data_IF_941342523657
#
_entry.id   IF_941342523657
#
_cell.length_a   1.000
_cell.length_b   1.000
_cell.length_c   1.000
_cell.angle_alpha   90.00
_cell.angle_beta   90.00
_cell.angle_gamma   90.00
#
_symmetry.space_group_name_H-M   'P 1'
#
loop_
_entity.id
_entity.type
_entity.pdbx_description
1 polymer ?
#
# COMPACT_ATOMS: atom_id res chain seq x y z
N UNK A 1 13.93 11.12 23.24
CA UNK A 1 14.46 11.66 23.75
C UNK A 1 15.34 13.35 22.77
N UNK A 2 14.53 14.46 23.26
CA UNK A 2 14.11 15.67 22.52
C UNK A 2 12.73 16.36 22.26
N UNK A 3 11.94 16.48 23.01
CA UNK A 3 10.76 17.14 23.33
C UNK A 3 11.05 17.73 24.34
N UNK A 4 11.43 18.43 24.59
CA UNK A 4 11.54 20.01 25.72
C UNK A 4 11.54 21.49 25.32
N UNK A 5 11.41 21.68 23.68
CA UNK A 5 12.31 22.94 23.30
C UNK A 5 11.06 24.09 23.18
N UNK A 6 9.97 23.54 22.99
CA UNK A 6 8.80 24.05 22.20
C UNK A 6 8.23 24.70 23.45
N UNK A 7 7.94 23.93 24.73
CA UNK A 7 7.10 24.70 25.44
C UNK A 7 7.73 25.88 26.21
N UNK A 8 8.88 26.15 26.13
CA UNK A 8 9.43 27.41 26.95
C UNK A 8 9.22 27.99 25.63
N UNK A 9 9.20 28.55 24.44
CA UNK A 9 8.65 29.09 23.57
C UNK A 9 7.11 29.88 23.55
N UNK A 10 6.69 29.26 24.49
CA UNK A 10 4.89 29.76 24.27
C UNK A 10 5.00 30.66 25.96
N UNK A 11 5.68 30.24 26.57
CA UNK A 11 5.75 30.63 28.02
C UNK A 11 6.16 32.10 28.30
N UNK A 12 7.67 32.36 27.16
CA UNK A 12 7.73 33.60 26.93
C UNK A 12 7.34 34.26 26.47
N UNK A 13 6.86 34.28 25.02
CA UNK A 13 5.42 35.08 24.45
C UNK A 13 4.68 35.63 24.79
N UNK A 14 4.03 34.72 25.89
CA UNK A 14 2.41 35.12 26.76
C UNK A 14 3.27 36.25 27.89
N UNK A 15 4.20 36.13 28.20
CA UNK A 15 4.99 36.55 29.56
C UNK A 15 5.15 38.56 28.22
N UNK A 16 5.77 38.49 27.35
CA UNK A 16 5.97 39.45 26.50
C UNK A 16 4.95 40.31 26.33
N UNK A 17 3.40 39.57 25.76
CA UNK A 17 2.27 39.64 26.04
C UNK A 17 1.27 40.55 27.14
N UNK A 18 1.26 39.86 28.53
CA UNK A 18 1.12 40.37 29.37
C UNK A 18 1.87 42.14 30.03
N UNK A 19 3.76 41.88 29.90
CA UNK A 19 4.30 43.04 30.18
C UNK A 19 4.07 44.13 29.68
N UNK A 20 3.53 44.37 28.24
CA UNK A 20 3.37 45.11 26.82
C UNK A 20 2.26 45.50 27.18
N UNK A 21 1.00 44.78 27.83
CA UNK A 21 -0.62 46.16 28.58
C UNK A 21 -0.11 46.69 29.56
N UNK A 22 0.77 46.11 30.58
CA UNK A 22 1.16 47.13 31.91
C UNK A 22 1.73 48.07 31.19
N UNK A 23 2.58 48.45 30.30
CA UNK A 23 3.58 49.60 30.42
C UNK A 23 2.84 50.85 29.54
N UNK A 24 2.15 50.24 28.64
CA UNK A 24 0.76 51.26 27.70
C UNK A 24 -0.16 52.03 28.74
N UNK A 25 -0.46 51.38 29.80
CA UNK A 25 -1.25 52.20 31.18
C UNK A 25 -0.51 52.96 32.14
N UNK A 26 0.60 52.81 32.14
CA UNK A 26 1.14 53.89 33.10
C UNK A 26 1.79 55.22 32.10
N UNK A 27 2.17 54.82 31.34
CA UNK A 27 2.28 56.54 29.98
C UNK A 27 1.23 57.16 30.02
N UNK A 28 0.46 56.57 30.03
CA UNK A 28 -1.23 57.74 29.65
C UNK A 28 -1.58 58.78 31.53
N UNK A 29 -1.13 58.33 32.52
CA UNK A 29 -1.04 58.55 33.57
C UNK A 29 -0.67 59.77 34.19
N UNK A 30 0.43 59.85 33.47
CA UNK A 30 1.06 61.17 33.82
C UNK A 30 0.67 62.86 33.06
N UNK A 31 -0.27 63.02 31.75
CA UNK A 31 -0.54 63.49 31.11
C UNK A 31 -2.00 64.73 31.56
N UNK A 32 -2.62 63.88 32.11
CA UNK A 32 -4.07 64.52 32.46
C UNK A 32 -4.94 64.68 34.01
N UNK A 33 -4.31 65.32 34.21
CA UNK A 33 -4.63 65.45 35.88
C UNK A 33 -4.10 66.91 36.51
N UNK A 34 -4.54 67.94 35.68
CA UNK A 34 -5.40 69.57 36.48
C UNK A 34 -6.57 70.02 35.73
N UNK A 35 -7.60 69.93 36.55
CA UNK A 35 -8.78 70.68 35.76
C UNK A 35 -9.87 69.55 35.15
N UNK A 36 -11.06 68.91 36.05
CA UNK A 36 -12.26 69.55 36.31
C UNK A 36 -12.89 68.81 37.35
N UNK A 37 -13.14 69.55 38.89
CA UNK A 37 -14.23 69.04 39.47
C UNK A 37 -15.05 70.46 40.07
N UNK A 38 -15.97 71.14 39.77
CA UNK A 38 -17.17 71.62 40.12
C UNK A 38 -17.78 71.19 41.03
N UNK A 39 -17.76 72.07 41.89
CA UNK A 39 -19.16 71.66 43.42
C UNK A 39 -19.82 73.03 42.74
N UNK A 40 -21.29 72.83 42.90
CA UNK A 40 -22.64 73.89 42.56
C UNK A 40 -22.51 74.32 43.87
N UNK A 41 -22.58 75.67 44.08
CA UNK A 41 -23.32 76.43 45.03
C UNK A 41 -23.08 77.70 44.69
N UNK A 42 -23.54 78.66 44.09
CA UNK A 42 -24.56 79.70 43.75
C UNK A 42 -23.14 80.81 44.75
N UNK A 43 -23.64 82.50 43.42
CA UNK A 43 -23.82 83.56 44.49
C UNK A 43 -22.48 84.30 44.25
N UNK A 44 -22.19 85.04 42.84
CA UNK A 44 -22.04 86.99 42.89
C UNK A 44 -20.82 87.67 43.11
N UNK A 45 -20.63 88.47 42.18
CA UNK A 45 -20.06 89.29 41.97
C UNK A 45 -18.16 90.00 42.37
N UNK A 46 -18.07 90.30 40.61
CA UNK A 46 -17.46 91.66 40.82
C UNK A 46 -15.70 91.81 40.69
N UNK A 47 -15.35 92.99 39.89
CA UNK A 47 -14.43 93.86 40.28
C UNK A 47 -12.72 93.38 40.06
N UNK A 48 -12.37 93.55 39.01
CA UNK A 48 -11.06 94.56 38.93
C UNK A 48 -9.32 94.47 39.53
N UNK A 49 -8.09 94.84 38.85
CA UNK A 49 -7.98 95.39 37.65
C UNK A 49 -6.30 95.20 38.06
N UNK A 50 -5.60 95.50 36.77
CA UNK A 50 -4.95 96.33 36.30
C UNK A 50 -3.24 95.61 37.64
N UNK A 51 -1.87 95.83 36.39
CA UNK A 51 -1.22 96.57 35.84
C UNK A 51 0.38 96.06 35.44
N UNK A 52 1.09 95.84 34.84
CA UNK A 52 2.18 97.43 34.62
C UNK A 52 3.64 96.53 35.39
N UNK A 53 4.93 96.20 34.81
CA UNK A 53 5.49 96.29 33.88
C UNK A 53 6.88 95.78 33.94
N UNK A 54 7.92 96.55 32.80
CA UNK A 54 9.42 96.17 32.82
C UNK A 54 10.25 95.73 33.24
N UNK A 55 10.93 94.32 32.56
CA UNK A 55 12.16 94.91 31.79
C UNK A 55 13.68 95.44 32.54
N UNK A 56 14.81 94.39 32.27
CA UNK A 56 15.90 94.66 31.80
C UNK A 56 16.95 94.41 33.42
N UNK A 57 17.00 93.28 33.38
CA UNK A 57 19.28 93.40 33.14
C UNK A 57 19.33 92.03 32.39
N UNK A 58 19.98 92.23 31.20
CA UNK A 58 20.47 91.43 30.43
C UNK A 58 21.70 90.13 30.66
N UNK A 59 21.83 89.08 29.83
CA UNK A 59 23.32 88.57 29.10
C UNK A 59 23.16 87.94 30.34
N UNK A 60 23.22 86.59 30.43
CA UNK A 60 24.42 85.43 30.42
C UNK A 60 23.94 83.89 31.02
N UNK A 61 23.07 83.34 29.92
CA UNK A 61 22.86 81.97 29.89
C UNK A 61 22.59 81.24 29.11
N UNK A 62 22.31 81.82 27.94
CA UNK A 62 21.14 81.35 26.81
C UNK A 62 21.83 80.41 25.81
N UNK A 63 22.97 80.48 25.36
CA UNK A 63 23.90 79.86 24.50
C UNK A 63 24.20 78.17 24.40
N UNK A 64 23.76 77.66 25.66
CA UNK A 64 24.37 76.76 25.87
C UNK A 64 23.16 75.40 26.13
N UNK A 65 21.85 75.55 26.56
CA UNK A 65 20.93 74.77 26.54
C UNK A 65 20.42 74.24 25.64
N UNK A 66 20.20 74.62 23.66
CA UNK A 66 19.20 74.72 23.08
C UNK A 66 19.80 73.84 21.81
N UNK A 67 21.04 74.08 21.92
CA UNK A 67 21.92 73.31 20.72
C UNK A 67 21.91 71.69 21.44
N UNK A 68 21.95 71.35 22.60
CA UNK A 68 22.14 69.88 23.24
C UNK A 68 21.09 69.12 23.61
N UNK A 69 19.53 69.94 23.57
CA UNK A 69 18.35 69.38 23.39
C UNK A 69 17.43 69.38 21.79
N UNK A 70 17.89 70.28 21.18
CA UNK A 70 17.59 69.80 19.74
C UNK A 70 18.34 68.35 19.01
N UNK A 71 19.85 68.36 19.42
CA UNK A 71 20.26 67.30 18.94
C UNK A 71 19.70 66.22 19.59
N UNK A 72 19.14 66.00 20.65
CA UNK A 72 18.83 64.43 21.06
C UNK A 72 17.22 64.32 20.90
N UNK A 73 16.21 65.30 20.85
CA UNK A 73 15.31 65.44 19.99
C UNK A 73 14.71 64.95 18.52
N UNK A 74 15.71 65.25 17.86
CA UNK A 74 16.11 64.68 16.42
C UNK A 74 16.81 63.42 16.38
N UNK A 75 17.74 62.99 16.94
CA UNK A 75 17.96 61.86 17.12
C UNK A 75 17.24 60.63 17.46
N UNK A 76 16.17 61.22 18.60
CA UNK A 76 15.46 60.76 19.37
C UNK A 76 14.21 60.21 18.23
N UNK A 77 13.95 61.39 17.31
CA UNK A 77 12.45 61.20 16.07
C UNK A 77 12.69 60.28 15.21
N UNK A 78 14.70 60.27 14.87
CA UNK A 78 14.90 59.67 14.02
C UNK A 78 14.94 58.17 14.27
N UNK A 79 15.58 57.42 15.82
CA UNK A 79 14.81 56.19 16.33
C UNK A 79 13.58 55.60 15.81
N UNK A 80 12.60 56.61 16.44
CA UNK A 80 11.18 56.50 16.49
C UNK A 80 10.72 56.21 15.12
N UNK A 81 11.25 57.29 13.91
CA UNK A 81 10.57 56.66 12.38
C UNK A 81 11.45 54.82 12.20
N UNK A 82 12.82 55.19 12.67
CA UNK A 82 13.38 53.82 12.30
C UNK A 82 12.87 52.47 12.83
N UNK A 83 12.23 52.55 14.66
CA UNK A 83 11.69 51.80 14.61
C UNK A 83 10.45 51.19 14.11
N UNK A 84 9.53 52.33 14.00
CA UNK A 84 8.29 52.53 13.07
C UNK A 84 8.12 51.42 11.89
N UNK A 85 9.64 51.95 11.39
CA UNK A 85 9.67 51.35 10.13
C UNK A 85 9.78 49.74 10.16
N UNK A 86 10.89 49.52 10.41
CA UNK A 86 10.94 48.34 11.10
C UNK A 86 10.04 47.34 11.87
N UNK A 87 9.15 48.43 12.82
CA UNK A 87 7.65 47.40 13.04
C UNK A 87 7.15 47.29 11.72
N UNK A 88 6.86 48.11 10.78
CA UNK A 88 5.63 47.57 9.78
C UNK A 88 6.68 47.03 8.85
N UNK A 89 7.73 47.19 8.46
CA UNK A 89 8.75 46.03 7.68
C UNK A 89 8.31 44.43 8.46
N UNK A 90 8.47 44.54 9.79
CA UNK A 90 8.58 42.86 10.11
C UNK A 90 7.18 42.58 10.31
N UNK A 91 5.74 43.43 10.35
CA UNK A 91 4.97 43.14 10.43
C UNK A 91 4.22 42.56 9.14
N UNK A 92 4.67 43.33 8.21
CA UNK A 92 4.93 42.90 6.45
C UNK A 92 5.22 41.62 5.93
N UNK A 93 6.25 41.36 6.51
CA UNK A 93 7.01 39.78 6.13
C UNK A 93 5.92 38.78 7.17
N UNK A 94 5.79 39.18 8.37
CA UNK A 94 5.19 37.84 9.37
C UNK A 94 3.83 37.57 8.44
N UNK A 95 3.11 38.39 7.58
CA UNK A 95 1.85 38.47 7.32
C UNK A 95 2.16 37.78 6.59
N UNK A 96 3.10 37.86 5.62
CA UNK A 96 3.18 37.31 4.36
C UNK A 96 3.52 35.89 4.19
N UNK A 97 4.08 35.50 5.49
CA UNK A 97 4.80 34.37 5.76
C UNK A 97 3.29 33.41 6.29
N UNK A 98 2.58 33.94 7.01
CA UNK A 98 0.98 33.38 7.37
C UNK A 98 0.45 33.06 6.12
N UNK A 99 0.42 33.95 5.80
CA UNK A 99 -0.69 33.75 4.11
C UNK A 99 0.50 32.45 3.57
N UNK A 100 1.89 33.07 2.72
CA UNK A 100 1.96 31.43 2.30
C UNK A 100 2.02 30.04 2.58
N UNK A 101 2.11 30.07 4.73
CA UNK A 101 2.04 28.99 5.06
C UNK A 101 0.36 28.00 5.07
N UNK A 102 -0.97 29.58 4.79
CA UNK A 102 -2.00 29.27 4.70
C UNK A 102 -2.07 28.73 3.15
N UNK A 103 -1.53 29.32 2.29
CA UNK A 103 -2.03 29.17 0.91
C UNK A 103 -1.65 27.39 0.69
N UNK A 104 -0.47 26.78 1.13
CA UNK A 104 0.57 25.81 1.10
C UNK A 104 -0.20 24.78 1.84
N UNK A 105 -1.34 24.98 3.26
CA UNK A 105 -1.65 23.96 4.23
C UNK A 105 -2.89 24.01 3.55
N UNK A 106 -3.84 24.58 2.58
CA UNK A 106 -4.86 24.48 1.80
C UNK A 106 -4.40 23.51 0.50
N UNK A 107 -3.76 24.00 -0.73
CA UNK A 107 -3.20 23.05 -1.73
C UNK A 107 -3.14 21.99 -0.97
N UNK A 108 -2.23 21.52 -0.26
CA UNK A 108 -2.47 20.15 0.51
C UNK A 108 -3.65 19.84 0.48
N UNK A 109 -3.96 20.19 1.42
CA UNK A 109 -6.03 20.14 1.95
C UNK A 109 -6.62 19.24 0.72
N UNK A 110 -6.28 20.72 -0.09
CA UNK A 110 -7.28 20.05 -1.31
C UNK A 110 -6.62 18.66 -2.16
N UNK A 111 -5.57 18.60 -2.05
CA UNK A 111 -4.58 17.60 -2.83
C UNK A 111 -5.58 16.28 -2.10
N UNK A 112 -5.15 16.16 -0.88
CA UNK A 112 -5.52 14.94 0.20
C UNK A 112 -6.96 14.89 -0.55
N UNK A 113 -8.10 15.81 -0.50
CA UNK A 113 -9.21 15.67 -0.23
C UNK A 113 -9.74 15.27 -1.65
N UNK A 114 -8.82 15.80 -3.09
CA UNK A 114 -8.86 14.88 -4.63
C UNK A 114 -8.82 13.23 -4.03
N UNK A 115 -7.87 13.02 -3.55
CA UNK A 115 -7.34 11.26 -3.33
C UNK A 115 -8.10 10.56 -2.39
N UNK A 116 -8.97 10.97 -1.68
CA UNK A 116 -10.10 10.42 -0.85
C UNK A 116 -11.20 10.87 -1.90
N UNK A 117 -11.45 11.55 -2.49
CA UNK A 117 -12.21 11.24 -3.32
C UNK A 117 -12.28 10.25 -4.67
N UNK A 118 -11.23 10.14 -5.11
CA UNK A 118 -10.62 9.28 -6.38
C UNK A 118 -11.15 8.08 -5.57
N UNK A 119 -10.02 7.59 -4.04
CA UNK A 119 -10.31 6.40 -3.79
C UNK A 119 -11.80 5.86 -3.29
N UNK A 120 -12.51 6.72 -2.61
CA UNK A 120 -14.03 6.52 -2.84
C UNK A 120 -15.14 6.37 -3.63
N UNK A 121 -14.61 6.80 -5.15
CA UNK A 121 -15.03 6.69 -6.22
C UNK A 121 -14.93 4.79 -6.98
N UNK A 122 -13.52 4.46 -6.46
CA UNK A 122 -12.71 3.26 -6.87
C UNK A 122 -13.91 2.14 -5.90
N UNK A 123 -13.71 2.68 -4.78
CA UNK A 123 -14.04 1.58 -3.78
C UNK A 123 -15.82 1.45 -4.06
N UNK A 124 -16.63 2.38 -4.19
CA UNK A 124 -17.97 2.36 -4.94
C UNK A 124 -18.20 1.44 -5.99
N UNK A 125 -17.45 1.37 -7.10
CA UNK A 125 -17.22 0.73 -8.20
C UNK A 125 -16.93 -0.15 -7.89
N UNK A 126 -15.84 -0.81 -6.94
CA UNK A 126 -15.75 -1.99 -6.27
C UNK A 126 -16.92 -2.55 -5.74
N UNK A 127 -17.89 -1.78 -5.32
CA UNK A 127 -18.34 -2.34 -4.37
C UNK A 127 -19.96 -2.43 -4.93
N UNK A 128 -20.41 -1.83 -6.01
CA UNK A 128 -20.92 -2.50 -7.16
C UNK A 128 -21.05 -3.39 -8.28
N UNK A 129 -19.68 -3.96 -8.40
CA UNK A 129 -19.36 -5.13 -9.11
C UNK A 129 -19.27 -6.02 -8.13
N UNK A 130 -19.05 -6.36 -6.84
CA UNK A 130 -19.24 -7.16 -5.98
C UNK A 130 -20.71 -7.61 -5.68
N UNK A 131 -21.50 -6.95 -5.56
CA UNK A 131 -23.18 -6.80 -5.37
C UNK A 131 -23.73 -7.59 -6.60
N UNK A 132 -23.10 -6.98 -7.78
CA UNK A 132 -23.55 -7.67 -8.95
C UNK A 132 -23.18 -9.25 -8.88
N UNK A 133 -21.78 -9.45 -8.33
CA UNK A 133 -21.42 -10.79 -8.23
C UNK A 133 -22.62 -12.03 -7.34
N UNK A 134 -22.81 -11.36 -6.16
CA UNK A 134 -23.73 -11.57 -5.44
C UNK A 134 -25.65 -11.71 -5.79
N UNK A 135 -26.13 -10.77 -6.77
CA UNK A 135 -27.36 -11.12 -7.37
C UNK A 135 -27.69 -11.58 -7.82
N UNK A 136 -27.29 -12.58 -8.53
CA UNK A 136 -27.10 -13.63 -8.91
C UNK A 136 -27.92 -14.84 -8.27
N UNK A 137 -28.88 -15.10 -8.21
CA UNK A 137 -29.74 -16.07 -7.58
C UNK A 137 -30.10 -17.12 -8.71
N UNK A 138 -28.80 -18.13 -8.96
CA UNK A 138 -28.91 -19.31 -9.69
C UNK A 138 -30.34 -19.80 -10.88
N UNK A 139 -30.14 -19.39 -11.99
CA UNK A 139 -31.63 -19.28 -12.90
C UNK A 139 -31.28 -21.20 -12.96
N UNK A 140 -32.83 -21.59 -12.30
CA UNK A 140 -32.66 -22.68 -12.35
C UNK A 140 -32.65 -23.71 -13.48
N UNK A 141 -31.90 -22.63 -14.29
CA UNK A 141 -31.68 -24.31 -15.40
C UNK A 141 -30.38 -24.41 -15.13
N UNK A 142 -30.47 -26.05 -15.41
CA UNK A 142 -29.04 -26.69 -15.10
C UNK A 142 -27.97 -26.34 -16.34
N UNK A 143 -26.83 -25.44 -14.89
CA UNK A 143 -25.98 -25.23 -16.20
C UNK A 143 -25.17 -26.23 -16.75
N UNK A 144 -25.60 -26.15 -18.34
CA UNK A 144 -25.30 -27.31 -19.37
C UNK A 144 -23.44 -27.06 -19.22
N UNK A 145 -22.76 -28.33 -19.21
CA UNK A 145 -21.48 -28.12 -18.69
C UNK A 145 -21.24 -28.25 -20.13
N UNK A 146 -20.30 -27.90 -20.31
CA UNK A 146 -19.36 -28.06 -21.90
C UNK A 146 -18.51 -29.28 -22.93
N UNK A 147 -17.73 -29.92 -20.88
CA UNK A 147 -17.15 -31.11 -21.11
C UNK A 147 -16.88 -31.37 -19.86
N UNK A 148 -15.97 -32.55 -19.78
CA UNK A 148 -15.34 -33.22 -18.31
C UNK A 148 -14.21 -32.12 -18.11
N UNK A 149 -13.67 -31.41 -19.04
CA UNK A 149 -12.81 -30.58 -18.58
C UNK A 149 -11.94 -29.94 -20.21
N UNK A 150 -11.37 -29.06 -20.33
CA UNK A 150 -10.85 -28.47 -21.40
C UNK A 150 -10.08 -28.84 -22.66
N UNK A 151 -9.81 -30.36 -22.55
CA UNK A 151 -9.56 -31.74 -23.85
C UNK A 151 -10.99 -32.26 -24.21
N UNK A 152 -11.73 -32.78 -23.51
CA UNK A 152 -12.86 -33.57 -24.02
C UNK A 152 -13.67 -32.26 -24.72
N UNK A 153 -13.58 -30.66 -24.15
CA UNK A 153 -14.70 -29.64 -25.20
C UNK A 153 -14.04 -29.56 -26.40
N UNK A 154 -12.57 -29.45 -26.33
CA UNK A 154 -11.55 -29.28 -27.41
C UNK A 154 -12.02 -30.52 -28.37
N UNK A 155 -11.99 -31.77 -28.11
CA UNK A 155 -12.15 -32.77 -29.12
C UNK A 155 -13.42 -33.09 -29.34
N UNK A 156 -14.55 -32.29 -28.41
CA UNK A 156 -16.08 -32.53 -29.09
C UNK A 156 -16.26 -31.38 -29.71
N UNK A 157 -15.93 -30.07 -29.31
CA UNK A 157 -16.54 -28.87 -30.09
C UNK A 157 -15.73 -29.03 -31.42
N UNK A 158 -14.22 -28.97 -30.91
CA UNK A 158 -13.37 -28.60 -32.03
C UNK A 158 -13.39 -29.51 -33.58
N UNK A 159 -14.21 -30.57 -33.26
CA UNK A 159 -14.54 -31.61 -34.55
C UNK A 159 -15.65 -30.69 -35.36
N UNK A 160 -16.17 -29.78 -35.01
CA UNK A 160 -16.93 -29.31 -36.18
C UNK A 160 -16.57 -27.54 -36.18
N UNK A 161 -16.06 -26.91 -35.21
CA UNK A 161 -15.19 -25.35 -35.84
C UNK A 161 -14.08 -25.24 -34.77
N UNK A 162 -13.59 -24.44 -34.92
CA UNK A 162 -12.03 -23.93 -33.40
C UNK A 162 -12.72 -23.65 -32.53
N UNK A 163 -12.48 -24.52 -31.75
CA UNK A 163 -12.43 -23.98 -29.86
C UNK A 163 -11.76 -22.30 -29.66
N UNK A 164 -12.28 -21.65 -29.35
CA UNK A 164 -11.31 -20.24 -28.59
C UNK A 164 -10.84 -20.72 -27.36
N UNK A 165 -9.96 -19.82 -27.18
CA UNK A 165 -9.57 -19.62 -25.34
C UNK A 165 -10.34 -19.14 -24.74
N UNK A 166 -11.28 -19.40 -23.36
CA UNK A 166 -11.41 -18.60 -22.74
C UNK A 166 -12.11 -19.42 -21.65
N UNK A 167 -13.12 -18.79 -21.23
CA UNK A 167 -14.03 -19.39 -19.70
C UNK A 167 -14.78 -20.74 -20.31
N UNK A 168 -15.31 -21.36 -19.80
CA UNK A 168 -15.59 -22.70 -19.87
C UNK A 168 -15.94 -23.13 -18.83
N UNK A 169 -17.13 -23.68 -18.49
CA UNK A 169 -17.97 -24.38 -17.26
C UNK A 169 -17.93 -25.98 -17.86
N UNK A 170 -17.35 -26.67 -16.66
CA UNK A 170 -16.56 -27.86 -16.90
C UNK A 170 -17.59 -29.15 -15.86
N UNK A 171 -17.49 -30.21 -15.98
CA UNK A 171 -18.69 -31.17 -15.13
C UNK A 171 -17.51 -32.71 -14.67
N UNK A 172 -16.30 -32.04 -13.91
CA UNK A 172 -15.31 -33.39 -14.06
C UNK A 172 -15.90 -34.99 -13.35
N UNK A 173 -15.72 -35.44 -13.65
CA UNK A 173 -16.41 -37.16 -13.40
C UNK A 173 -16.36 -37.32 -11.48
N UNK A 174 -16.97 -37.65 -10.72
CA UNK A 174 -17.06 -36.92 -9.86
C UNK A 174 -16.92 -36.11 -8.42
N UNK A 175 -17.36 -34.56 -9.48
CA UNK A 175 -17.26 -34.12 -9.08
C UNK A 175 -18.79 -33.28 -8.54
N UNK A 176 -19.27 -33.05 -7.19
CA UNK A 176 -20.48 -32.54 -7.03
C UNK A 176 -21.67 -31.30 -7.46
N UNK A 177 -20.91 -30.75 -8.19
CA UNK A 177 -21.22 -29.74 -9.04
C UNK A 177 -20.39 -29.00 -10.60
N UNK A 178 -20.75 -28.74 -10.89
CA UNK A 178 -19.85 -28.09 -12.42
C UNK A 178 -19.69 -26.67 -12.08
N UNK A 179 -18.35 -26.47 -12.83
CA UNK A 179 -17.43 -24.93 -11.96
C UNK A 179 -16.93 -24.65 -13.59
N UNK A 180 -16.61 -23.32 -13.40
CA UNK A 180 -15.96 -22.12 -14.62
C UNK A 180 -14.18 -22.26 -14.37
N UNK A 181 -13.79 -22.88 -15.39
CA UNK A 181 -12.51 -22.77 -15.75
C UNK A 181 -11.57 -21.71 -16.99
N UNK A 182 -10.34 -21.71 -16.55
CA UNK A 182 -9.85 -20.75 -18.19
C UNK A 182 -9.11 -22.28 -18.99
N UNK A 183 -9.67 -22.43 -20.27
CA UNK A 183 -9.36 -23.35 -21.21
C UNK A 183 -8.43 -22.34 -22.17
N UNK A 184 -7.42 -22.86 -22.45
CA UNK A 184 -6.26 -22.33 -23.15
C UNK A 184 -6.48 -23.58 -24.36
N UNK A 185 -7.14 -23.41 -25.41
CA UNK A 185 -7.18 -23.77 -26.68
C UNK A 185 -6.24 -23.88 -27.87
N UNK A 186 -5.44 -22.68 -27.87
CA UNK A 186 -4.36 -22.68 -28.73
C UNK A 186 -2.87 -22.55 -28.66
N UNK A 187 -2.62 -22.80 -27.58
CA UNK A 187 -1.62 -23.18 -27.03
C UNK A 187 -0.89 -24.45 -27.21
N UNK A 188 0.07 -25.03 -27.72
CA UNK A 188 0.71 -26.47 -28.07
C UNK A 188 -0.34 -27.38 -28.26
N UNK A 189 -1.59 -26.94 -29.03
CA UNK A 189 -2.42 -28.15 -29.60
C UNK A 189 -3.49 -27.96 -28.98
N UNK A 190 -3.33 -26.98 -27.75
CA UNK A 190 -4.99 -26.91 -27.10
C UNK A 190 -5.49 -27.76 -25.98
N UNK A 191 -6.70 -27.59 -25.43
CA UNK A 191 -6.81 -28.35 -24.46
C UNK A 191 -6.33 -28.15 -23.54
N UNK A 192 -5.76 -27.20 -22.83
CA UNK A 192 -5.45 -27.07 -21.76
C UNK A 192 -6.29 -26.15 -20.72
N UNK A 193 -6.40 -27.10 -19.12
CA UNK A 193 -6.91 -26.35 -18.52
C UNK A 193 -6.17 -25.91 -17.53
N UNK A 194 -6.05 -24.10 -16.93
CA UNK A 194 -4.82 -23.25 -16.70
C UNK A 194 -5.31 -23.94 -15.14
N UNK A 195 -4.72 -23.95 -14.23
CA UNK A 195 -5.26 -24.09 -12.60
C UNK A 195 -4.62 -23.44 -11.45
N UNK A 196 -2.94 -22.48 -12.37
CA UNK A 196 -2.75 -21.24 -11.78
C UNK A 196 -2.32 -20.75 -12.79
N UNK A 197 -2.49 -19.40 -12.36
CA UNK A 197 -1.96 -18.24 -13.22
C UNK A 197 -1.30 -17.30 -12.32
N UNK A 198 0.19 -16.24 -12.78
CA UNK A 198 0.78 -15.01 -12.09
C UNK A 198 0.94 -14.47 -13.47
N UNK A 199 1.24 -13.05 -13.20
CA UNK A 199 1.38 -12.38 -14.09
C UNK A 199 1.74 -11.00 -13.54
N UNK A 200 1.03 -10.21 -12.78
CA UNK A 200 1.46 -8.85 -11.72
C UNK A 200 1.27 -8.62 -10.82
N UNK A 201 1.10 -9.79 -9.87
CA UNK A 201 0.90 -9.53 -8.22
C UNK A 201 -0.31 -9.03 -7.92
N UNK A 202 -1.18 -8.52 -8.46
CA UNK A 202 -2.68 -8.11 -8.33
C UNK A 202 -3.39 -9.09 -7.27
N UNK A 203 -3.51 -10.13 -7.17
CA UNK A 203 -3.92 -10.96 -6.41
C UNK A 203 -2.90 -11.50 -5.52
N UNK A 204 -3.17 -11.37 -4.35
CA UNK A 204 -2.65 -12.15 -2.75
C UNK A 204 -2.68 -13.41 -2.84
N UNK A 205 -1.98 -14.16 -2.86
CA UNK A 205 -1.46 -15.70 -2.64
C UNK A 205 -0.92 -16.28 -1.18
N UNK A 206 -1.21 -15.17 -0.08
CA UNK A 206 -0.88 -15.22 1.49
C UNK A 206 -1.90 -15.75 1.87
N UNK A 207 -2.51 -16.80 1.37
CA UNK A 207 -4.05 -17.69 1.88
C UNK A 207 -3.94 -18.73 3.04
N UNK A 208 -5.15 -18.93 4.06
CA UNK A 208 -5.17 -19.97 3.93
C UNK A 208 -6.09 -21.01 3.77
N UNK A 209 -5.44 -22.44 4.45
CA UNK A 209 -6.17 -23.88 3.73
C UNK A 209 -7.67 -23.50 3.01
N UNK A 210 -8.53 -23.15 3.63
CA UNK A 210 -9.95 -23.07 3.18
C UNK A 210 -9.87 -22.24 1.21
N UNK A 211 -9.21 -21.26 1.64
CA UNK A 211 -8.93 -20.79 0.51
C UNK A 211 -8.52 -21.39 -1.05
N UNK A 212 -7.37 -22.08 -0.34
CA UNK A 212 -6.46 -23.20 -1.10
C UNK A 212 -7.31 -24.12 -1.63
N UNK A 213 -8.20 -24.87 -0.91
CA UNK A 213 -9.45 -26.07 -1.16
C UNK A 213 -9.91 -25.19 -2.22
N UNK A 214 -10.47 -24.31 -2.05
CA UNK A 214 -11.87 -23.26 -2.80
C UNK A 214 -11.14 -23.17 -3.73
N UNK A 215 -10.77 -22.47 -4.13
CA UNK A 215 -9.75 -21.73 -5.16
C UNK A 215 -9.89 -19.68 -4.98
N UNK A 216 -9.07 -19.30 -5.62
CA UNK A 216 -9.50 -17.61 -5.41
C UNK A 216 -8.63 -17.11 -6.60
N UNK A 217 -8.87 -15.64 -6.71
CA UNK A 217 -8.35 -14.63 -7.93
C UNK A 217 -9.97 -14.73 -8.91
N UNK A 218 -8.69 -14.44 -10.68
CA UNK A 218 -9.88 -13.83 -11.38
C UNK A 218 -9.36 -14.79 -12.47
N UNK A 219 -10.29 -15.70 -12.96
CA UNK A 219 -10.12 -16.88 -13.94
C UNK A 219 -9.76 -15.84 -15.65
N UNK A 220 -9.86 -14.89 -15.14
CA UNK A 220 -9.59 -14.07 -16.93
C UNK A 220 -8.16 -13.39 -16.44
N UNK A 221 -7.88 -13.56 -14.91
CA UNK A 221 -6.34 -12.73 -14.62
C UNK A 221 -5.80 -13.47 -13.91
N UNK A 222 -4.92 -13.39 -12.46
CA UNK A 222 -4.02 -14.17 -11.63
C UNK A 222 -5.38 -15.30 -11.15
N UNK A 223 -5.12 -16.27 -10.46
CA UNK A 223 -5.74 -17.27 -9.58
C UNK A 223 -5.04 -18.12 -9.32
N UNK A 224 -5.78 -18.80 -8.29
CA UNK A 224 -5.56 -20.22 -7.97
C UNK A 224 -7.13 -21.10 -8.18
N UNK A 225 -6.82 -22.05 -8.99
CA UNK A 225 -8.07 -23.04 -9.24
C UNK A 225 -9.16 -23.39 -8.23
N UNK A 226 -8.14 -23.94 -7.10
CA UNK A 226 -8.24 -24.98 -6.17
C UNK A 226 -8.24 -26.02 -5.95
N UNK A 227 -7.83 -26.35 -5.08
CA UNK A 227 -7.14 -27.97 -4.58
C UNK A 227 -8.37 -29.03 -5.20
N UNK A 228 -9.32 -28.79 -4.48
CA UNK A 228 -10.86 -29.79 -4.55
C UNK A 228 -11.41 -30.11 -6.20
N UNK A 229 -11.17 -28.85 -6.86
CA UNK A 229 -11.37 -28.60 -8.27
C UNK A 229 -10.34 -29.57 -9.30
N UNK A 230 -9.11 -29.16 -9.21
CA UNK A 230 -8.05 -29.80 -9.92
C UNK A 230 -8.04 -31.54 -9.23
N UNK A 231 -8.41 -31.67 -7.87
CA UNK A 231 -8.03 -33.03 -7.53
C UNK A 231 -9.71 -33.75 -8.79
N UNK A 232 -10.26 -33.16 -8.27
CA UNK A 232 -11.78 -33.60 -9.87
C UNK A 232 -11.62 -33.82 -11.05
N UNK A 233 -10.62 -32.95 -11.62
CA UNK A 233 -9.98 -32.82 -12.92
C UNK A 233 -9.27 -34.25 -13.26
N UNK A 234 -8.03 -34.48 -12.30
CA UNK A 234 -7.12 -35.04 -12.60
C UNK A 234 -7.20 -36.61 -12.06
N UNK A 235 -8.03 -36.59 -11.28
CA UNK A 235 -8.43 -38.30 -10.79
C UNK A 235 -9.47 -38.81 -11.78
N UNK A 236 -9.81 -38.53 -12.66
CA UNK A 236 -10.91 -38.87 -13.44
C UNK A 236 -10.94 -40.73 -13.85
N UNK A 237 -11.86 -41.15 -14.03
CA UNK A 237 -11.68 -42.83 -13.72
C UNK A 237 -10.66 -42.87 -15.54
N UNK A 238 -9.88 -43.47 -15.67
CA UNK A 238 -9.47 -44.38 -16.98
C UNK A 238 -8.55 -42.88 -18.08
N UNK A 239 -8.41 -42.34 -17.13
CA UNK A 239 -7.54 -41.04 -17.87
C UNK A 239 -6.20 -40.67 -17.04
N UNK A 240 -5.66 -40.10 -17.83
CA UNK A 240 -4.92 -39.45 -17.56
C UNK A 240 -4.36 -38.49 -17.89
N UNK A 241 -3.13 -37.31 -16.59
CA UNK A 241 -3.40 -36.07 -17.23
C UNK A 241 -1.69 -35.79 -17.03
N UNK A 242 -1.29 -34.88 -17.79
CA UNK A 242 0.17 -33.96 -17.48
C UNK A 242 -0.45 -32.87 -17.29
N UNK A 243 0.68 -32.54 -15.87
CA UNK A 243 1.09 -31.13 -16.05
C UNK A 243 2.37 -30.51 -16.82
N UNK A 244 1.86 -29.36 -16.78
CA UNK A 244 2.81 -28.23 -17.57
C UNK A 244 2.86 -27.09 -16.75
N UNK A 245 3.76 -26.64 -16.59
CA UNK A 245 4.32 -25.43 -15.78
C UNK A 245 5.05 -24.39 -17.13
N UNK A 246 4.50 -23.30 -17.46
CA UNK A 246 4.65 -22.37 -18.13
C UNK A 246 6.36 -21.56 -17.35
N UNK A 247 7.09 -20.79 -17.41
CA UNK A 247 7.67 -19.93 -17.33
C UNK A 247 8.33 -18.79 -18.07
N UNK A 248 8.10 -17.60 -17.55
CA UNK A 248 8.37 -16.48 -18.67
C UNK A 248 9.45 -15.06 -17.43
N UNK A 249 10.76 -15.02 -17.57
CA UNK A 249 11.27 -14.08 -16.96
C UNK A 249 11.00 -12.67 -17.83
N UNK A 250 11.37 -11.59 -16.71
CA UNK A 250 11.35 -10.12 -16.84
C UNK A 250 12.52 -9.81 -18.05
N UNK A 251 13.12 -10.83 -18.68
CA UNK A 251 13.75 -10.10 -20.29
C UNK A 251 13.28 -11.06 -21.14
N UNK A 252 12.02 -11.63 -21.21
CA UNK A 252 11.01 -12.09 -22.12
C UNK A 252 12.12 -13.51 -22.62
N UNK A 253 12.66 -14.09 -21.55
CA UNK A 253 13.25 -15.91 -22.01
C UNK A 253 11.72 -16.75 -21.28
N UNK A 254 11.56 -17.50 -22.58
CA UNK A 254 10.72 -18.77 -21.65
C UNK A 254 11.54 -19.90 -21.34
N UNK A 255 10.51 -20.47 -20.53
CA UNK A 255 11.16 -21.74 -20.03
C UNK A 255 10.30 -22.59 -19.73
N UNK A 256 9.66 -23.80 -19.68
CA UNK A 256 8.99 -24.75 -19.19
C UNK A 256 9.31 -26.43 -18.63
N UNK A 257 8.46 -26.75 -17.65
CA UNK A 257 8.88 -27.98 -17.31
C UNK A 257 7.29 -28.55 -16.97
N UNK A 258 7.32 -30.20 -17.61
CA UNK A 258 6.47 -31.15 -18.08
C UNK A 258 6.71 -32.59 -17.25
N UNK A 259 5.02 -32.43 -16.41
CA UNK A 259 5.54 -33.94 -15.72
C UNK A 259 4.31 -35.08 -16.74
N UNK A 260 4.28 -35.63 -17.03
CA UNK A 260 3.18 -37.11 -17.51
C UNK A 260 2.65 -37.56 -15.93
N UNK A 261 1.69 -38.30 -16.16
CA UNK A 261 0.94 -38.97 -15.18
C UNK A 261 0.70 -38.15 -13.83
N UNK A 262 0.19 -36.76 -13.89
CA UNK A 262 0.02 -35.61 -12.96
C UNK A 262 -1.65 -36.04 -11.88
N UNK A 263 -1.17 -36.15 -10.58
CA UNK A 263 -2.33 -36.32 -9.95
C UNK A 263 -2.45 -35.94 -8.69
N UNK A 264 -3.85 -35.86 -8.04
CA UNK A 264 -3.49 -35.74 -6.16
C UNK A 264 -4.26 -36.43 -5.30
N UNK A 265 -3.90 -36.95 -4.57
CA UNK A 265 -4.29 -37.85 -3.19
C UNK A 265 -5.89 -36.84 -3.10
N UNK A 266 -6.59 -37.56 -2.45
CA UNK A 266 -7.89 -37.04 -1.57
C UNK A 266 -7.28 -36.33 -0.86
N UNK A 267 -8.22 -35.34 -0.03
CA UNK A 267 -8.71 -34.37 0.99
C UNK A 267 -8.16 -34.59 2.32
N UNK A 268 -8.04 -36.35 2.50
CA UNK A 268 -7.84 -37.09 3.60
C UNK A 268 -5.90 -37.41 3.77
N UNK A 269 -5.55 -36.67 2.47
CA UNK A 269 -3.99 -37.46 2.38
C UNK A 269 -3.38 -36.04 2.42
N UNK A 270 -3.99 -34.57 2.16
CA UNK A 270 -4.10 -33.19 2.39
C UNK A 270 -3.35 -32.86 0.71
N UNK A 271 -4.00 -33.43 -0.16
CA UNK A 271 -4.11 -33.46 -2.00
C UNK A 271 -2.40 -33.64 -2.27
N UNK A 272 -1.79 -34.20 -1.86
CA UNK A 272 -0.47 -34.86 -1.92
C UNK A 272 -0.36 -34.66 -3.16
N UNK A 273 0.53 -34.16 -4.00
CA UNK A 273 0.91 -34.20 -5.37
C UNK A 273 2.00 -35.53 -5.85
N UNK A 274 1.64 -35.91 -6.62
CA UNK A 274 2.01 -36.91 -7.74
C UNK A 274 2.54 -36.48 -8.97
N UNK A 275 3.57 -36.77 -9.42
CA UNK A 275 4.44 -35.87 -10.97
C UNK A 275 5.53 -37.71 -11.83
N UNK A 276 5.00 -38.07 -12.87
CA UNK A 276 5.51 -38.60 -13.43
C UNK A 276 6.83 -38.29 -14.18
N UNK A 277 7.01 -38.85 -15.72
CA UNK A 277 8.30 -38.72 -15.89
C UNK A 277 8.23 -36.83 -16.48
N UNK A 278 9.60 -36.42 -16.09
CA UNK A 278 9.60 -35.26 -16.35
C UNK A 278 10.39 -34.46 -17.52
N UNK A 279 10.26 -33.52 -18.07
CA UNK A 279 10.71 -33.14 -19.64
C UNK A 279 10.52 -31.72 -19.90
N UNK A 280 11.59 -30.64 -20.36
CA UNK A 280 11.55 -29.48 -20.08
C UNK A 280 12.93 -28.83 -20.17
N UNK A 281 12.77 -27.37 -20.40
CA UNK A 281 13.81 -26.61 -20.00
C UNK A 281 14.82 -26.00 -18.98
N UNK A 282 13.67 -26.14 -18.04
CA UNK A 282 13.55 -25.18 -16.99
C UNK A 282 14.30 -26.23 -15.56
N UNK A 283 14.65 -27.25 -15.90
CA UNK A 283 15.06 -28.57 -15.27
C UNK A 283 13.72 -28.58 -13.59
N UNK A 284 13.98 -29.86 -13.30
CA UNK A 284 13.11 -30.13 -12.78
C UNK A 284 13.19 -29.73 -10.90
N UNK A 285 12.38 -28.79 -10.91
CA UNK A 285 12.21 -27.89 -9.40
C UNK A 285 11.80 -28.83 -8.36
N UNK A 286 10.39 -29.12 -8.78
CA UNK A 286 9.73 -30.70 -8.03
C UNK A 286 11.03 -31.40 -7.23
N UNK A 287 11.75 -32.05 -8.10
CA UNK A 287 13.00 -32.79 -7.52
C UNK A 287 13.73 -32.20 -6.94
N UNK A 288 14.06 -31.34 -7.35
CA UNK A 288 15.12 -30.53 -7.03
C UNK A 288 16.49 -31.30 -7.30
N UNK A 289 17.54 -30.94 -6.24
CA UNK A 289 19.24 -31.18 -6.37
C UNK A 289 19.65 -32.51 -5.23
N UNK A 290 18.91 -32.89 -3.99
CA UNK A 290 18.95 -33.20 -2.81
C UNK A 290 17.64 -33.76 -2.59
N UNK A 291 17.78 -35.11 -1.99
CA UNK A 291 16.65 -35.78 -1.60
C UNK A 291 15.47 -35.08 -0.47
N UNK A 292 16.02 -33.90 0.57
CA UNK A 292 15.46 -33.13 1.29
C UNK A 292 14.60 -32.15 0.15
N UNK A 293 14.59 -31.97 -0.62
CA UNK A 293 14.61 -30.16 -2.03
C UNK A 293 13.15 -31.15 -2.39
N UNK A 294 12.92 -32.58 -2.43
CA UNK A 294 11.65 -33.35 -3.53
C UNK A 294 10.75 -33.31 -2.72
N UNK A 295 9.89 -32.46 -3.26
CA UNK A 295 8.14 -32.16 -3.69
C UNK A 295 7.19 -32.67 -4.19
N UNK A 296 7.96 -33.98 -5.11
CA UNK A 296 6.95 -35.34 -4.93
C UNK A 296 6.42 -35.88 -4.12
N UNK A 297 5.01 -36.49 -3.77
CA UNK A 297 4.48 -36.71 -3.24
C UNK A 297 4.90 -36.22 -1.55
N UNK A 298 4.88 -35.40 -1.80
CA UNK A 298 4.48 -34.06 -0.49
C UNK A 298 3.08 -33.98 -0.32
N UNK A 299 2.64 -33.94 0.81
CA UNK A 299 1.21 -32.93 1.16
C UNK A 299 1.21 -31.87 0.91
N UNK A 300 -0.17 -30.88 0.34
CA UNK A 300 -0.27 -29.48 0.30
C UNK A 300 -0.03 -28.83 1.99
N UNK A 301 0.69 -28.00 1.83
CA UNK A 301 0.84 -27.50 3.35
C UNK A 301 0.03 -25.60 3.31
N UNK A 302 -0.03 -24.59 4.32
CA UNK A 302 -0.53 -23.47 4.11
C UNK A 302 -0.16 -23.02 5.52
N UNK A 303 -0.31 -21.98 6.18
CA UNK A 303 0.63 -21.49 7.18
C UNK A 303 -1.20 -21.69 8.45
N UNK A 304 -2.12 -22.09 8.38
CA UNK A 304 -2.37 -22.51 9.61
C UNK A 304 -2.50 -24.42 9.12
N UNK A 305 -2.08 -25.06 7.97
CA UNK A 305 -2.55 -26.40 7.83
C UNK A 305 -0.89 -26.68 7.67
N UNK A 306 0.13 -26.98 8.97
CA UNK A 306 1.26 -27.46 7.92
C UNK A 306 1.36 -28.67 8.15
N UNK A 307 2.13 -29.43 6.88
CA UNK A 307 2.33 -30.74 6.41
C UNK A 307 3.68 -30.76 6.07
N UNK A 308 4.54 -29.87 6.01
CA UNK A 308 5.84 -30.35 5.54
C UNK A 308 6.48 -31.00 5.73
N UNK A 309 8.06 -31.10 5.12
CA UNK A 309 8.79 -31.72 5.83
C UNK A 309 9.58 -31.50 7.09
N UNK A 310 9.30 -30.01 7.37
CA UNK A 310 10.38 -29.74 8.63
C UNK A 310 9.47 -29.62 10.15
N UNK A 311 9.26 -30.75 10.43
CA UNK A 311 9.20 -31.04 11.70
C UNK A 311 9.86 -32.31 12.71
N UNK A 312 10.17 -31.09 14.08
CA UNK A 312 10.02 -30.34 14.43
C UNK A 312 10.59 -29.43 13.99
N UNK A 313 11.39 -29.36 12.79
CA UNK A 313 12.02 -28.26 12.19
C UNK A 313 13.42 -28.82 11.16
N UNK A 314 13.55 -28.44 10.35
CA UNK A 314 14.80 -28.44 9.04
C UNK A 314 15.49 -27.14 8.97
N UNK A 315 16.83 -27.27 8.63
CA UNK A 315 17.74 -25.96 8.02
C UNK A 315 17.23 -26.05 6.66
N UNK A 316 16.95 -24.83 6.14
CA UNK A 316 16.89 -24.19 5.02
C UNK A 316 17.89 -23.34 4.63
N UNK A 317 19.30 -22.81 3.86
CA UNK A 317 19.71 -21.77 3.81
C UNK A 317 20.64 -21.43 5.00
N UNK A 318 20.73 -22.20 5.78
CA UNK A 318 21.57 -21.92 7.07
C UNK A 318 20.75 -21.36 8.77
N UNK A 319 19.41 -21.48 7.84
CA UNK A 319 18.16 -21.16 8.73
C UNK A 319 17.47 -21.99 9.31
N UNK A 320 17.46 -21.87 10.96
CA UNK A 320 16.50 -22.96 11.57
C UNK A 320 14.87 -22.47 10.68
N UNK A 321 14.11 -23.62 10.26
CA UNK A 321 12.97 -23.52 10.08
C UNK A 321 11.93 -24.31 10.45
N UNK A 322 10.59 -23.97 11.01
CA UNK A 322 9.84 -24.50 11.62
C UNK A 322 8.49 -24.89 10.76
N UNK A 323 8.31 -23.99 9.74
CA UNK A 323 7.28 -24.32 8.64
C UNK A 323 7.84 -23.50 7.48
N UNK A 324 7.76 -23.69 6.31
CA UNK A 324 7.93 -23.64 4.97
C UNK A 324 6.91 -22.70 4.52
N UNK A 325 5.22 -22.51 4.49
CA UNK A 325 4.79 -22.23 4.25
C UNK A 325 5.07 -20.60 5.31
N UNK A 326 5.49 -20.44 6.21
CA UNK A 326 5.63 -19.09 7.41
C UNK A 326 7.08 -18.81 6.62
N UNK A 327 7.90 -19.28 6.27
CA UNK A 327 9.27 -18.73 5.68
C UNK A 327 8.79 -18.10 4.24
N UNK A 328 7.87 -18.81 3.55
CA UNK A 328 7.62 -18.50 2.26
C UNK A 328 6.43 -17.67 2.10
N UNK A 329 6.11 -16.54 3.09
CA UNK A 329 5.32 -15.39 3.47
C UNK A 329 3.85 -16.09 3.44
N UNK A 330 3.74 -17.46 4.41
CA UNK A 330 2.32 -17.64 4.48
C UNK A 330 1.94 -18.28 3.07
N UNK A 331 2.48 -18.53 1.83
CA UNK A 331 1.71 -18.56 1.15
C UNK A 331 1.46 -20.67 1.11
N UNK A 332 0.78 -21.33 0.39
CA UNK A 332 0.36 -22.63 0.35
C UNK A 332 0.92 -23.45 -1.15
N UNK A 333 1.60 -24.29 -0.63
CA UNK A 333 2.07 -25.14 -1.75
C UNK A 333 2.46 -26.88 -1.14
N UNK A 334 3.18 -27.38 -2.44
CA UNK A 334 3.76 -28.72 -1.79
C UNK A 334 5.35 -28.63 -1.37
N UNK A 335 5.04 -28.62 0.01
CA UNK A 335 7.02 -28.09 0.72
C UNK A 335 7.40 -29.39 1.27
N UNK A 336 8.44 -30.00 0.58
CA UNK A 336 9.24 -30.54 1.26
C UNK A 336 10.21 -30.32 2.39
N UNK A 337 10.84 -29.97 2.87
CA UNK A 337 11.97 -29.45 3.46
C UNK A 337 12.34 -27.98 2.15
N UNK A 338 10.96 -27.13 2.65
CA UNK A 338 10.38 -26.50 1.88
C UNK A 338 10.86 -26.53 0.45
N UNK A 339 11.93 -26.82 -0.45
CA UNK A 339 12.14 -27.53 -1.48
C UNK A 339 12.29 -26.34 -3.37
N UNK A 340 12.69 -26.30 -3.55
CA UNK A 340 12.80 -25.37 -4.95
C UNK A 340 11.60 -24.68 -5.83
N UNK A 341 10.66 -25.53 -5.76
CA UNK A 341 10.02 -24.58 -6.68
C UNK A 341 8.78 -23.99 -5.35
N UNK A 342 8.40 -22.50 -5.70
CA UNK A 342 7.09 -22.48 -5.04
C UNK A 342 6.92 -21.31 -6.19
N UNK A 343 5.23 -21.45 -6.71
CA UNK A 343 5.18 -20.33 -8.23
C UNK A 343 4.13 -19.72 -7.61
N UNK A 344 3.34 -20.11 -5.93
CA UNK A 344 2.52 -19.34 -5.43
C UNK A 344 3.27 -17.91 -4.69
N UNK A 345 4.47 -18.00 -5.01
CA UNK A 345 5.37 -16.49 -3.84
C UNK A 345 5.00 -15.32 -4.07
N UNK A 346 5.74 -13.87 -3.86
CA UNK A 346 4.61 -12.70 -3.77
C UNK A 346 5.98 -12.58 -5.23
N UNK A 347 4.64 -11.75 -6.12
CA UNK A 347 5.33 -12.07 -7.71
C UNK A 347 6.43 -10.41 -7.27
N UNK A 348 5.87 -9.41 -6.96
CA UNK A 348 7.21 -8.23 -6.58
C UNK A 348 7.43 -8.04 -5.52
N UNK A 349 8.71 -8.09 -5.36
CA UNK A 349 9.88 -8.80 -3.91
C UNK A 349 10.25 -7.08 -4.04
N UNK A 350 9.87 -5.80 -3.17
CA UNK A 350 10.97 -4.70 -3.11
C UNK A 350 11.95 -5.27 -2.11
N UNK A 351 12.14 -6.07 -1.66
CA UNK A 351 13.28 -6.72 -0.61
C UNK A 351 14.50 -7.17 -0.99
N UNK A 352 15.86 -7.56 -0.55
CA UNK A 352 16.72 -8.87 -0.72
C UNK A 352 16.57 -10.47 -0.80
N UNK A 353 15.09 -10.98 -0.09
CA UNK A 353 15.16 -11.73 0.12
C UNK A 353 14.17 -12.58 -1.07
N UNK A 354 15.00 -13.58 -1.66
CA UNK A 354 14.59 -14.16 -3.33
C UNK A 354 13.47 -15.63 -2.23
N UNK A 355 13.40 -15.97 -1.57
CA UNK A 355 12.51 -17.06 -0.45
C UNK A 355 11.44 -16.86 -0.53
N UNK A 356 11.00 -15.83 -0.49
CA UNK A 356 9.30 -15.60 -0.72
C UNK A 356 9.09 -15.51 -1.80
N UNK A 357 9.67 -14.83 -2.77
CA UNK A 357 9.11 -14.42 -4.20
C UNK A 357 8.64 -15.87 -5.03
N UNK A 358 7.83 -15.81 -5.89
CA UNK A 358 7.98 -16.70 -7.06
C UNK A 358 9.08 -17.51 -7.67
N UNK A 359 9.54 -18.72 -7.07
CA UNK A 359 10.62 -19.73 -7.26
C UNK A 359 10.44 -20.88 -8.12
N UNK A 360 11.61 -21.05 -9.00
CA UNK A 360 11.83 -21.92 -9.61
C UNK A 360 13.37 -22.53 -9.66
N UNK A 361 13.69 -22.84 -8.45
CA UNK A 361 14.77 -22.99 -8.07
C UNK A 361 16.21 -24.03 -9.35
N UNK A 362 15.54 -24.81 -10.29
CA UNK A 362 16.33 -25.11 -11.16
C UNK A 362 16.67 -24.35 -12.17
N UNK A 363 15.87 -23.47 -12.52
CA UNK A 363 16.06 -22.13 -13.60
C UNK A 363 16.70 -20.96 -13.32
N UNK A 364 18.43 -20.66 -13.67
CA UNK A 364 19.03 -19.73 -13.47
C UNK A 364 19.17 -19.25 -14.27
N UNK A 365 20.33 -17.86 -14.30
CA UNK A 365 20.58 -17.40 -15.22
C UNK A 365 22.03 -16.72 -14.32
N UNK A 366 23.66 -17.08 -15.39
CA UNK A 366 24.32 -16.38 -14.70
C UNK A 366 24.61 -17.05 -13.04
N UNK A 367 23.95 -17.97 -12.62
CA UNK A 367 23.82 -18.70 -11.29
C UNK A 367 23.27 -17.65 -10.43
N UNK A 368 22.59 -16.63 -10.81
CA UNK A 368 21.35 -16.71 -10.26
C UNK A 368 20.04 -16.92 -10.33
N UNK A 369 19.18 -16.79 -9.65
CA UNK A 369 17.39 -17.15 -9.55
C UNK A 369 16.87 -16.04 -10.72
N UNK A 370 16.50 -16.71 -11.52
CA UNK A 370 15.37 -16.26 -12.40
C UNK A 370 14.49 -14.95 -11.76
N UNK A 371 14.27 -13.98 -12.21
CA UNK A 371 12.19 -12.97 -11.86
C UNK A 371 12.00 -13.32 -12.91
N UNK A 372 10.68 -14.19 -12.56
CA UNK A 372 8.94 -14.04 -12.98
C UNK A 372 8.75 -12.84 -13.54
N UNK A 373 8.61 -12.66 -14.88
CA UNK A 373 7.54 -11.89 -15.46
C UNK A 373 5.48 -12.31 -15.15
N UNK A 374 5.76 -13.72 -15.50
CA UNK A 374 4.44 -14.40 -15.62
C UNK A 374 5.05 -15.96 -15.14
N UNK A 375 3.81 -16.60 -14.69
CA UNK A 375 4.22 -18.00 -14.68
C UNK A 375 2.97 -18.73 -14.46
N UNK A 376 2.60 -20.00 -15.20
CA UNK A 376 1.25 -20.40 -15.08
C UNK A 376 1.54 -22.15 -14.74
N UNK A 377 0.66 -22.73 -14.21
CA UNK A 377 0.40 -24.14 -14.22
C UNK A 377 -0.57 -24.61 -15.35
N UNK A 378 -0.25 -25.34 -15.75
CA UNK A 378 -1.58 -26.08 -16.96
C UNK A 378 -1.71 -27.02 -16.94
N UNK A 379 -3.18 -28.24 -16.91
CA UNK A 379 -3.14 -29.95 -17.05
C UNK A 379 -3.61 -29.79 -18.00
N UNK A 380 -3.40 -31.02 -18.87
CA UNK A 380 -4.46 -31.72 -19.94
C UNK A 380 -4.12 -32.59 -19.93
N UNK A 381 -5.28 -33.58 -19.97
CA UNK A 381 -5.49 -35.01 -20.81
C UNK A 381 -4.45 -35.65 -21.24
N UNK A 382 -4.22 -36.86 -21.45
CA UNK A 382 -3.50 -37.25 -21.93
C UNK A 382 -3.59 -38.81 -22.56
#
# INVERSE_FOLDING_TARGET
MMYLSQVSLLFINICIFICGKTIQAYCVRQSTDSTVVNIVEDVSHAKDESKSNDTVYKEDYEESCDIKTKITREEKHFMCRHLQNSIISYTRSTKKLLRNIMDEQQASLDYLSNQVNELMNRVLLLTAEVFRKQLDPFPHRPVQSHGLDCTDIKDTVGSITKTPSGLYIIYPEGSSYPFEVMCDMDYRGGGWTVIQKRIDGIIDFQRLWCDYLDGFGDLLGEFWLGLKKIFYIVNQKNTSFMLYVALESEDDTLAYASYDNFWLEDETRFFKIHLGRYSGNAGDAFRGYRKEDNQNSMPFSTADVDNDGCHPSCVDNGQAVKSCSQLSNNTGWWFSQCGLANLNGIHHFPGKLLANGIQWGTWTKNSLPVKFKSVSMKIRRT
#
